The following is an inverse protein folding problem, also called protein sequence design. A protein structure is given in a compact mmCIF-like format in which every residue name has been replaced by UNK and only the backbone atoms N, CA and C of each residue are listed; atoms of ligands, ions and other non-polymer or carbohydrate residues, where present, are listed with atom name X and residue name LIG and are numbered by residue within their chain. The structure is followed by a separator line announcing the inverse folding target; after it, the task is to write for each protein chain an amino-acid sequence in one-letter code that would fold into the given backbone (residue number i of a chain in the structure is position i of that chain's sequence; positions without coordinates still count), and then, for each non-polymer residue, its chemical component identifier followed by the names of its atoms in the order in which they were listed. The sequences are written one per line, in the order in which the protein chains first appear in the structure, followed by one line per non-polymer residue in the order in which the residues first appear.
data_IF_099591782618
#
_entry.id   IF_099591782618
#
_cell.length_a   1.000
_cell.length_b   1.000
_cell.length_c   1.000
_cell.angle_alpha   90.00
_cell.angle_beta   90.00
_cell.angle_gamma   90.00
#
_symmetry.space_group_name_H-M   'P 1'
#
loop_
_entity.id
_entity.type
_entity.pdbx_description
1 polymer ?
#
# COMPACT_ATOMS: atom_id res chain seq x y z
N UNK A 1 -48.48 35.22 1.67
CA UNK A 1 -48.84 35.69 -0.11
C UNK A 1 -48.33 33.91 -0.96
N UNK A 2 -49.27 33.21 -1.52
CA UNK A 2 -48.85 32.45 -2.08
C UNK A 2 -48.51 33.08 -3.64
N UNK A 3 -47.64 33.63 -4.69
CA UNK A 3 -47.47 34.08 -6.30
C UNK A 3 -48.35 32.88 -6.93
N UNK A 4 -49.50 33.60 -7.45
CA UNK A 4 -50.29 32.81 -8.43
C UNK A 4 -49.70 32.16 -9.31
N UNK A 5 -50.36 30.67 -9.68
CA UNK A 5 -49.64 29.65 -10.61
C UNK A 5 -47.85 29.25 -10.20
N UNK A 6 -47.81 29.74 -8.99
CA UNK A 6 -46.38 29.11 -8.84
C UNK A 6 -46.37 27.80 -7.22
N UNK A 7 -46.73 26.68 -7.88
CA UNK A 7 -46.48 25.34 -7.05
C UNK A 7 -44.61 25.02 -7.06
N UNK A 8 -44.02 25.38 -7.79
CA UNK A 8 -42.38 25.67 -7.18
C UNK A 8 -42.04 26.46 -6.24
N UNK A 9 -42.17 26.36 -5.08
CA UNK A 9 -41.41 27.24 -4.02
C UNK A 9 -40.14 26.34 -4.14
N UNK A 10 -39.30 27.64 -4.25
CA UNK A 10 -37.93 27.72 -4.07
C UNK A 10 -37.37 26.96 -3.00
N UNK A 11 -36.90 25.91 -2.67
CA UNK A 11 -36.07 25.00 -1.33
C UNK A 11 -34.60 25.38 -1.37
N UNK A 12 -34.09 25.89 -0.27
CA UNK A 12 -32.98 26.74 -0.09
C UNK A 12 -32.44 25.47 0.60
N UNK A 13 -31.24 24.42 0.24
CA UNK A 13 -30.63 23.93 1.01
C UNK A 13 -29.38 24.13 1.71
N UNK A 14 -28.65 24.15 2.46
CA UNK A 14 -27.23 24.38 2.78
C UNK A 14 -26.80 22.64 2.94
N UNK A 15 -25.77 22.17 2.51
CA UNK A 15 -25.36 20.60 2.85
C UNK A 15 -23.83 21.19 2.99
N UNK A 16 -23.50 20.75 4.53
CA UNK A 16 -21.86 20.72 4.64
C UNK A 16 -21.47 19.35 4.28
N UNK A 17 -20.10 19.50 3.49
CA UNK A 17 -19.76 18.44 2.84
C UNK A 17 -18.59 17.99 3.25
N UNK A 18 -18.44 19.14 4.52
CA UNK A 18 -16.52 19.09 5.15
C UNK A 18 -16.49 17.61 5.30
N UNK A 19 -15.76 16.89 4.48
CA UNK A 19 -15.39 16.06 5.15
C UNK A 19 -14.08 15.70 6.20
N UNK A 20 -14.19 14.86 7.36
CA UNK A 20 -13.28 14.86 8.23
C UNK A 20 -11.75 14.42 7.58
N UNK A 21 -10.77 14.73 7.10
CA UNK A 21 -9.90 14.01 6.48
C UNK A 21 -9.07 13.46 7.58
N UNK A 22 -8.90 11.91 8.02
CA UNK A 22 -8.53 11.31 8.61
C UNK A 22 -7.16 11.21 7.89
N UNK A 23 -5.88 11.43 9.02
CA UNK A 23 -4.53 10.78 8.84
C UNK A 23 -4.52 9.33 8.53
N UNK A 24 -3.85 9.34 6.96
CA UNK A 24 -3.47 8.03 6.97
C UNK A 24 -1.87 7.55 7.26
N UNK A 25 -1.95 6.42 7.82
CA UNK A 25 -0.79 6.00 8.50
C UNK A 25 0.12 5.92 7.08
N UNK A 26 1.62 6.13 7.29
CA UNK A 26 2.35 5.70 6.16
C UNK A 26 2.44 3.75 5.95
N UNK A 27 2.08 3.26 4.82
CA UNK A 27 2.06 1.89 4.91
C UNK A 27 3.38 1.77 3.58
N UNK A 28 3.75 0.63 3.57
CA UNK A 28 4.62 0.04 2.53
C UNK A 28 3.74 -0.05 1.18
N UNK A 29 4.98 0.76 0.03
CA UNK A 29 4.30 0.84 -1.09
C UNK A 29 4.66 0.28 -1.93
N UNK A 30 4.13 -1.06 -1.96
CA UNK A 30 4.29 -2.21 -2.74
C UNK A 30 4.19 -2.02 -4.41
N UNK A 31 3.56 -1.20 -4.57
CA UNK A 31 3.37 -0.68 -6.10
C UNK A 31 4.28 0.26 -6.42
N UNK A 32 5.22 0.72 -6.04
CA UNK A 32 6.27 1.58 -5.99
C UNK A 32 7.40 1.55 -6.03
N UNK A 33 7.60 0.20 -5.87
CA UNK A 33 9.02 -0.62 -5.15
C UNK A 33 9.33 -0.98 -6.57
N UNK A 34 11.00 -1.27 -6.64
CA UNK A 34 11.44 -1.48 -7.52
C UNK A 34 12.01 -2.98 -7.05
N UNK A 35 11.15 -3.76 -7.85
CA UNK A 35 11.25 -5.19 -8.08
C UNK A 35 12.49 -6.00 -8.45
N UNK A 36 13.60 -4.96 -9.31
CA UNK A 36 14.45 -5.40 -9.79
C UNK A 36 15.31 -5.12 -8.50
N UNK A 37 15.65 -4.29 -7.75
CA UNK A 37 16.39 -4.22 -6.10
C UNK A 37 15.94 -4.66 -5.50
N UNK A 38 14.46 -5.26 -5.52
CA UNK A 38 14.00 -6.48 -4.28
C UNK A 38 14.37 -7.61 -4.58
N UNK A 39 14.28 -8.44 -5.59
CA UNK A 39 15.21 -9.52 -5.81
C UNK A 39 16.75 -9.32 -5.50
N UNK A 40 17.16 -8.45 -6.08
CA UNK A 40 18.91 -8.82 -5.85
C UNK A 40 18.96 -8.53 -4.63
N UNK A 41 18.17 -7.64 -3.13
CA UNK A 41 18.41 -8.25 -2.23
C UNK A 41 17.85 -9.30 -1.36
N UNK A 42 16.66 -9.41 -1.92
CA UNK A 42 16.41 -11.03 -1.21
C UNK A 42 17.13 -12.49 -1.63
N UNK A 43 17.58 -12.44 -3.28
CA UNK A 43 18.53 -13.28 -3.43
C UNK A 43 19.74 -12.97 -2.66
N UNK A 44 20.50 -11.93 -2.33
CA UNK A 44 21.77 -12.47 -1.12
C UNK A 44 21.40 -12.63 -0.06
N UNK A 45 20.68 -11.98 0.54
CA UNK A 45 19.54 -12.58 1.87
C UNK A 45 19.42 -14.00 1.94
N UNK A 46 18.60 -14.80 0.95
CA UNK A 46 18.54 -16.17 0.74
C UNK A 46 19.79 -17.29 0.69
N UNK A 47 20.76 -16.25 0.00
CA UNK A 47 21.86 -17.08 -0.17
C UNK A 47 22.81 -17.19 0.66
N UNK A 48 22.53 -17.29 2.07
CA UNK A 48 23.29 -17.08 3.33
C UNK A 48 22.36 -18.58 3.85
N UNK A 49 20.96 -18.60 3.07
CA UNK A 49 20.72 -20.23 3.78
C UNK A 49 21.53 -21.14 4.10
N UNK A 50 21.45 -21.82 4.93
CA UNK A 50 22.36 -23.79 5.07
C UNK A 50 21.47 -24.05 3.35
N UNK A 51 22.47 -24.88 3.23
CA UNK A 51 22.35 -25.56 1.94
C UNK A 51 20.93 -26.76 2.97
N UNK A 52 19.60 -26.69 1.62
CA UNK A 52 18.88 -27.99 1.53
C UNK A 52 19.18 -28.91 1.48
N UNK A 53 19.51 -29.90 2.32
CA UNK A 53 19.38 -31.13 2.61
C UNK A 53 18.04 -31.75 2.89
N UNK A 54 17.36 -32.89 2.87
CA UNK A 54 16.36 -33.52 2.82
C UNK A 54 15.65 -33.07 4.56
N UNK A 55 14.45 -32.18 4.53
CA UNK A 55 13.92 -31.79 5.88
C UNK A 55 13.32 -33.45 6.37
N UNK A 56 13.28 -33.41 7.76
CA UNK A 56 13.27 -34.87 8.51
C UNK A 56 12.50 -33.94 10.01
N UNK A 57 12.39 -33.09 10.17
CA UNK A 57 11.83 -32.90 11.10
C UNK A 57 11.13 -31.31 11.04
N UNK A 58 10.43 -31.57 11.99
CA UNK A 58 8.92 -30.13 11.86
C UNK A 58 9.56 -28.79 12.68
N UNK A 59 10.82 -28.75 13.51
CA UNK A 59 11.33 -28.16 13.93
C UNK A 59 12.30 -27.20 12.54
N UNK A 60 12.86 -28.10 11.70
CA UNK A 60 13.70 -27.44 10.81
C UNK A 60 12.99 -26.95 10.08
N UNK A 61 11.74 -26.82 9.64
CA UNK A 61 10.93 -26.65 8.48
C UNK A 61 10.38 -25.39 9.21
N UNK A 62 10.03 -25.63 10.41
CA UNK A 62 9.62 -24.23 11.12
C UNK A 62 10.91 -23.10 11.02
N UNK A 63 12.06 -23.57 11.42
CA UNK A 63 12.88 -22.61 11.18
C UNK A 63 13.70 -22.02 9.94
N UNK A 64 12.95 -22.71 9.02
CA UNK A 64 13.25 -22.47 7.35
C UNK A 64 11.98 -21.69 6.99
N UNK A 65 11.10 -22.12 7.55
CA UNK A 65 9.87 -20.82 7.12
C UNK A 65 10.24 -19.61 8.11
N UNK A 66 10.13 -19.20 9.07
CA UNK A 66 10.83 -18.31 9.89
C UNK A 66 11.54 -17.38 9.26
N UNK A 67 13.02 -18.40 8.85
CA UNK A 67 13.93 -17.25 8.25
C UNK A 67 13.21 -16.76 6.71
N UNK A 68 12.98 -17.48 5.97
CA UNK A 68 12.05 -16.90 4.55
C UNK A 68 11.39 -16.12 5.02
N UNK A 69 10.49 -15.96 6.22
CA UNK A 69 9.43 -14.86 6.54
C UNK A 69 10.39 -13.79 6.44
N UNK A 70 11.19 -13.87 7.66
CA UNK A 70 12.50 -12.71 8.19
C UNK A 70 13.43 -11.98 7.46
N UNK A 71 13.42 -12.68 5.67
CA UNK A 71 14.51 -12.39 4.17
C UNK A 71 13.79 -11.63 3.64
N UNK A 72 12.47 -11.55 3.89
CA UNK A 72 11.21 -11.35 2.61
C UNK A 72 11.11 -10.15 3.58
N UNK A 73 11.01 -10.10 5.12
CA UNK A 73 10.05 -8.83 5.86
C UNK A 73 11.83 -7.69 5.70
N UNK A 74 12.86 -8.66 6.20
CA UNK A 74 14.34 -7.45 6.48
C UNK A 74 13.98 -6.83 4.82
N UNK A 75 14.19 -7.50 3.85
CA UNK A 75 13.80 -7.15 2.69
C UNK A 75 13.42 -5.92 2.28
N UNK A 76 12.30 -6.28 2.41
CA UNK A 76 10.84 -5.10 2.82
C UNK A 76 10.95 -3.98 3.10
N UNK A 77 11.70 -4.05 4.27
CA UNK A 77 12.23 -2.31 5.22
C UNK A 77 13.50 -1.62 4.91
N UNK A 78 14.00 -2.38 3.84
CA UNK A 78 15.11 -1.80 3.73
C UNK A 78 14.86 -0.92 1.73
N UNK A 79 14.34 -2.17 1.03
CA UNK A 79 13.96 -1.58 -0.34
C UNK A 79 12.60 -1.32 -0.46
N UNK A 80 11.79 -1.74 0.36
CA UNK A 80 10.29 -1.06 0.03
C UNK A 80 10.10 0.09 0.54
N UNK A 81 9.13 1.41 -0.44
CA UNK A 81 9.13 2.65 -0.49
C UNK A 81 8.32 2.98 0.67
N UNK A 82 7.72 3.51 1.98
CA UNK A 82 6.83 4.08 2.55
C UNK A 82 6.38 4.90 1.89
N UNK A 83 4.18 5.03 1.61
CA UNK A 83 3.96 5.73 1.39
C UNK A 83 4.16 7.01 2.37
N UNK A 84 3.55 8.49 0.90
CA UNK A 84 3.58 9.52 1.94
C UNK A 84 1.95 10.08 1.49
N UNK A 85 1.49 9.54 2.70
CA UNK A 85 -0.35 9.89 2.65
C UNK A 85 -0.90 11.52 2.72
N UNK A 86 -0.91 12.02 1.87
CA UNK A 86 -1.51 13.39 1.87
C UNK A 86 -2.91 13.73 2.00
N UNK A 87 -3.56 14.72 2.05
CA UNK A 87 -5.06 14.86 1.67
C UNK A 87 -5.15 15.00 0.47
N UNK A 88 -3.96 14.93 -0.65
CA UNK A 88 -4.33 15.94 -1.72
C UNK A 88 -4.19 14.21 -2.91
N UNK A 89 -3.21 12.91 -1.87
CA UNK A 89 -3.19 12.05 -3.07
C UNK A 89 -4.23 11.56 -3.75
N UNK A 90 -4.54 11.04 -4.48
CA UNK A 90 -5.65 10.66 -5.40
C UNK A 90 -5.43 9.14 -5.16
N UNK A 91 -6.63 8.14 -4.95
CA UNK A 91 -6.21 7.00 -4.80
C UNK A 91 -6.58 6.10 -5.95
N UNK A 92 -6.98 6.65 -7.60
CA UNK A 92 -7.01 6.15 -8.56
C UNK A 92 -5.84 6.90 -9.59
N UNK A 93 -4.71 7.33 -8.61
CA UNK A 93 -3.34 7.79 -9.78
C UNK A 93 -2.85 6.98 -9.61
N UNK A 94 -1.90 6.90 -10.58
CA UNK A 94 -0.93 5.18 -11.12
C UNK A 94 0.18 5.70 -11.93
N UNK A 95 1.42 5.35 -11.68
CA UNK A 95 2.20 6.35 -12.36
C UNK A 95 2.29 5.76 -13.33
N UNK A 96 1.49 5.21 -14.58
CA UNK A 96 1.09 5.13 -15.95
C UNK A 96 0.40 6.20 -16.60
N UNK A 97 -0.30 7.09 -15.28
CA UNK A 97 -1.41 8.27 -15.65
C UNK A 97 -0.36 9.30 -15.63
N UNK A 98 0.79 9.83 -15.15
CA UNK A 98 1.77 10.34 -15.11
C UNK A 98 2.26 10.61 -16.31
N UNK A 99 2.71 9.17 -17.55
CA UNK A 99 3.47 8.93 -18.42
C UNK A 99 2.36 9.15 -19.61
N UNK A 100 1.13 9.76 -19.02
CA UNK A 100 0.18 9.60 -20.34
C UNK A 100 -0.41 10.97 -20.70
N UNK A 101 0.72 12.03 -20.07
CA UNK A 101 0.66 13.39 -20.17
C UNK A 101 1.30 14.27 -20.90
#
# INVERSE_FOLDING_TARGET
RRPPNADHLPIMSVIDISAVISDSTPRRNWRMTDWKAFREELSKRLATMPPMDIIRDVETLEAMVEFVQESIMATADQVVPMSTPTPFTKRWWTKELDEAR
#
